data_IF_734922473851
#
_entry.id   IF_734922473851
#
_cell.length_a   1.000
_cell.length_b   1.000
_cell.length_c   1.000
_cell.angle_alpha   90.00
_cell.angle_beta   90.00
_cell.angle_gamma   90.00
#
_symmetry.space_group_name_H-M   'P 1'
#
loop_
_entity.id
_entity.type
_entity.pdbx_description
1 polymer ?
2 polymer ?
3 branched ?
4 branched ?
5 non-polymer ?
6 non-polymer ?
7 non-polymer ?
8 non-polymer ?
9 non-polymer ?
10 non-polymer ?
11 water ?
#
# COMPACT_ATOMS: atom_id res chain seq x y z
N UNK A 1 14.12 -30.59 6.32
CA UNK A 1 14.62 -29.24 5.91
C UNK A 1 14.22 -28.87 4.49
N UNK A 2 13.89 -27.60 4.27
CA UNK A 2 13.38 -27.17 2.98
C UNK A 2 13.77 -25.75 2.60
N UNK A 3 14.63 -25.13 3.41
CA UNK A 3 15.25 -23.86 3.07
C UNK A 3 16.77 -23.98 2.99
N UNK A 4 17.42 -22.85 2.76
CA UNK A 4 18.86 -22.77 2.79
C UNK A 4 19.27 -21.42 3.36
N UNK A 5 19.89 -21.41 4.53
CA UNK A 5 20.24 -20.14 5.18
C UNK A 5 21.59 -19.62 4.75
N UNK A 6 21.75 -18.31 4.83
CA UNK A 6 22.99 -17.62 4.50
C UNK A 6 23.05 -16.41 5.40
N UNK A 7 24.22 -15.74 5.46
CA UNK A 7 24.44 -14.59 6.33
C UNK A 7 23.28 -13.59 6.30
N UNK A 8 22.87 -13.13 5.11
CA UNK A 8 21.62 -12.34 5.10
C UNK A 8 20.64 -12.62 3.97
N UNK A 9 20.12 -13.84 3.97
CA UNK A 9 19.11 -14.25 3.03
C UNK A 9 18.54 -15.60 3.45
N UNK A 10 17.41 -15.99 2.88
CA UNK A 10 16.83 -17.29 3.15
C UNK A 10 16.21 -17.86 1.87
N UNK A 11 16.98 -18.62 1.11
CA UNK A 11 16.41 -19.19 -0.10
C UNK A 11 15.42 -20.29 0.27
N UNK A 12 14.15 -20.13 -0.14
CA UNK A 12 13.13 -21.15 0.17
C UNK A 12 13.25 -22.37 -0.72
N UNK A 13 14.42 -23.00 -0.76
CA UNK A 13 14.63 -24.24 -1.50
C UNK A 13 15.75 -24.99 -0.79
N UNK A 14 15.59 -26.30 -0.65
CA UNK A 14 16.58 -27.12 0.05
C UNK A 14 17.83 -27.33 -0.80
N UNK A 15 18.99 -27.22 -0.15
CA UNK A 15 20.27 -27.41 -0.84
C UNK A 15 20.74 -28.85 -0.79
N UNK A 16 19.84 -29.77 -0.46
CA UNK A 16 20.23 -31.17 -0.39
C UNK A 16 20.88 -31.67 -1.69
N UNK A 17 20.58 -31.04 -2.82
CA UNK A 17 21.25 -31.42 -4.08
C UNK A 17 22.40 -30.49 -4.43
N UNK A 18 22.66 -29.51 -3.55
CA UNK A 18 23.82 -28.63 -3.68
C UNK A 18 23.75 -27.53 -4.71
N UNK A 19 22.60 -27.41 -5.39
CA UNK A 19 22.37 -26.41 -6.45
C UNK A 19 22.04 -24.96 -5.98
N UNK A 20 21.63 -24.80 -4.72
CA UNK A 20 21.24 -23.48 -4.24
C UNK A 20 22.41 -22.51 -4.24
N UNK A 21 22.20 -21.34 -4.85
CA UNK A 21 23.20 -20.25 -4.81
C UNK A 21 22.64 -19.03 -4.09
N UNK A 22 23.54 -18.21 -3.53
CA UNK A 22 23.16 -16.92 -2.95
C UNK A 22 22.27 -16.11 -3.93
N UNK A 23 21.14 -15.58 -3.43
CA UNK A 23 20.32 -14.69 -4.26
C UNK A 23 21.00 -13.36 -4.62
N UNK A 24 22.13 -13.05 -3.97
CA UNK A 24 22.96 -11.92 -4.40
C UNK A 24 24.05 -12.29 -5.41
N UNK A 25 24.15 -13.56 -5.79
CA UNK A 25 25.33 -13.99 -6.58
C UNK A 25 25.03 -14.68 -7.90
N UNK A 26 23.96 -15.44 -7.99
CA UNK A 26 23.68 -16.18 -9.20
C UNK A 26 22.18 -16.48 -9.36
N UNK A 27 21.75 -16.73 -10.61
CA UNK A 27 20.33 -16.93 -10.92
C UNK A 27 19.69 -18.02 -10.06
N UNK A 28 18.39 -17.91 -9.81
CA UNK A 28 17.70 -18.86 -8.94
C UNK A 28 16.81 -19.76 -9.76
N UNK A 29 17.28 -20.16 -10.93
CA UNK A 29 16.40 -20.89 -11.86
C UNK A 29 16.03 -22.28 -11.37
N UNK A 30 16.51 -22.63 -10.18
CA UNK A 30 16.17 -23.91 -9.56
C UNK A 30 14.94 -23.83 -8.66
N UNK A 31 14.53 -22.63 -8.26
CA UNK A 31 13.31 -22.49 -7.46
C UNK A 31 12.14 -21.95 -8.28
N UNK A 32 12.36 -21.77 -9.57
CA UNK A 32 11.34 -21.37 -10.52
C UNK A 32 11.95 -21.33 -11.89
N UNK A 33 11.19 -21.76 -12.89
CA UNK A 33 11.64 -21.76 -14.28
C UNK A 33 12.01 -20.36 -14.76
N UNK A 34 12.91 -20.27 -15.76
CA UNK A 34 13.16 -18.94 -16.31
C UNK A 34 11.90 -18.22 -16.81
N UNK A 35 10.90 -18.97 -17.30
CA UNK A 35 9.75 -18.28 -17.88
C UNK A 35 8.94 -17.60 -16.80
N UNK A 36 8.79 -18.28 -15.68
CA UNK A 36 8.17 -17.67 -14.53
C UNK A 36 8.89 -16.40 -14.07
N UNK A 37 10.20 -16.31 -14.26
CA UNK A 37 10.89 -15.04 -13.98
C UNK A 37 10.47 -13.95 -14.96
N UNK A 38 10.27 -14.35 -16.22
CA UNK A 38 9.81 -13.43 -17.25
C UNK A 38 8.40 -12.89 -16.95
N UNK A 39 7.54 -13.79 -16.47
CA UNK A 39 6.21 -13.40 -16.03
C UNK A 39 6.28 -12.49 -14.82
N UNK A 40 7.24 -12.72 -13.93
CA UNK A 40 7.44 -11.81 -12.85
C UNK A 40 7.74 -10.46 -13.49
N UNK A 41 8.69 -10.43 -14.42
CA UNK A 41 9.07 -9.17 -15.06
C UNK A 41 7.89 -8.59 -15.84
N UNK A 42 7.12 -9.45 -16.50
CA UNK A 42 5.93 -9.00 -17.19
C UNK A 42 5.02 -8.27 -16.19
N UNK A 43 4.79 -8.86 -15.03
CA UNK A 43 3.94 -8.21 -14.04
C UNK A 43 4.49 -6.86 -13.55
N UNK A 44 5.78 -6.77 -13.31
CA UNK A 44 6.32 -5.48 -12.91
C UNK A 44 6.13 -4.47 -14.04
N UNK A 45 6.18 -4.97 -15.27
CA UNK A 45 6.01 -4.11 -16.44
C UNK A 45 4.59 -3.52 -16.49
N UNK A 46 3.58 -4.38 -16.38
CA UNK A 46 2.19 -3.94 -16.21
C UNK A 46 2.07 -2.85 -15.14
N UNK A 47 2.50 -3.15 -13.91
CA UNK A 47 2.35 -2.23 -12.80
C UNK A 47 3.02 -0.88 -13.07
N UNK A 48 4.08 -0.86 -13.85
CA UNK A 48 4.71 0.42 -14.24
C UNK A 48 3.87 1.15 -15.33
N UNK A 49 3.59 0.45 -16.41
CA UNK A 49 2.84 0.99 -17.53
C UNK A 49 1.47 1.56 -17.10
N UNK A 50 0.83 0.91 -16.14
CA UNK A 50 -0.41 1.45 -15.54
C UNK A 50 -0.09 2.38 -14.36
N UNK A 51 0.74 1.92 -13.43
CA UNK A 51 1.03 2.64 -12.20
C UNK A 51 1.61 4.03 -12.31
N UNK A 52 2.58 4.21 -13.19
CA UNK A 52 3.22 5.52 -13.33
C UNK A 52 2.28 6.57 -13.92
N UNK A 53 1.61 6.26 -15.04
CA UNK A 53 0.70 7.26 -15.60
C UNK A 53 -0.41 7.69 -14.61
N UNK A 54 -1.14 6.72 -14.04
CA UNK A 54 -2.17 7.02 -13.06
C UNK A 54 -1.69 7.91 -11.92
N UNK A 55 -0.54 7.62 -11.36
CA UNK A 55 -0.09 8.37 -10.19
C UNK A 55 0.58 9.67 -10.53
N UNK A 56 1.30 9.71 -11.64
CA UNK A 56 1.94 10.94 -12.08
C UNK A 56 0.88 11.96 -12.50
N UNK A 57 -0.09 11.52 -13.31
CA UNK A 57 -1.21 12.35 -13.71
C UNK A 57 -1.89 13.01 -12.49
N UNK A 58 -2.03 12.26 -11.41
CA UNK A 58 -2.64 12.79 -10.20
C UNK A 58 -1.90 14.00 -9.68
N UNK A 59 -0.57 13.95 -9.70
CA UNK A 59 0.22 15.10 -9.28
C UNK A 59 0.12 16.21 -10.31
N UNK A 60 0.13 15.81 -11.58
CA UNK A 60 0.21 16.75 -12.69
C UNK A 60 -1.05 17.61 -12.78
N UNK A 61 -2.17 16.91 -12.82
CA UNK A 61 -3.45 17.55 -12.87
C UNK A 61 -3.62 18.50 -11.66
N UNK A 62 -3.01 18.15 -10.53
CA UNK A 62 -3.12 19.00 -9.34
C UNK A 62 -2.34 20.29 -9.51
N UNK A 63 -1.22 20.23 -10.22
CA UNK A 63 -0.42 21.41 -10.47
C UNK A 63 -1.15 22.41 -11.39
N UNK A 64 -2.12 21.91 -12.17
CA UNK A 64 -2.74 22.76 -13.18
C UNK A 64 -4.23 23.03 -13.00
N UNK A 65 -4.81 22.48 -11.94
CA UNK A 65 -6.20 22.78 -11.58
C UNK A 65 -6.30 23.33 -10.16
N UNK A 66 -6.42 24.65 -10.05
CA UNK A 66 -6.60 25.32 -8.74
C UNK A 66 -7.48 24.53 -7.79
N UNK A 67 -8.68 24.19 -8.24
CA UNK A 67 -9.73 23.61 -7.39
C UNK A 67 -9.35 22.32 -6.69
N UNK A 68 -8.33 21.63 -7.20
CA UNK A 68 -7.85 20.41 -6.58
C UNK A 68 -6.95 20.68 -5.37
N UNK A 69 -6.32 21.85 -5.32
CA UNK A 69 -5.35 22.16 -4.26
C UNK A 69 -5.96 22.53 -2.90
N UNK A 70 -6.88 21.70 -2.40
CA UNK A 70 -7.49 21.92 -1.09
C UNK A 70 -6.87 21.00 -0.03
N UNK A 71 -6.87 21.43 1.25
CA UNK A 71 -6.30 20.63 2.35
C UNK A 71 -6.77 19.16 2.37
N UNK A 72 -8.05 18.93 2.10
CA UNK A 72 -8.61 17.58 2.12
C UNK A 72 -8.11 16.71 0.98
N UNK A 73 -7.38 17.31 0.04
CA UNK A 73 -6.81 16.54 -1.04
C UNK A 73 -5.35 16.17 -0.81
N UNK A 74 -4.67 16.90 0.08
CA UNK A 74 -3.27 16.64 0.41
C UNK A 74 -2.99 15.14 0.59
N UNK A 75 -3.83 14.48 1.39
CA UNK A 75 -3.62 13.09 1.71
C UNK A 75 -3.69 12.21 0.47
N UNK A 76 -4.54 12.60 -0.48
CA UNK A 76 -4.65 11.88 -1.75
C UNK A 76 -3.41 12.10 -2.62
N UNK A 77 -2.90 13.33 -2.64
CA UNK A 77 -1.66 13.58 -3.35
C UNK A 77 -0.58 12.72 -2.72
N UNK A 78 -0.63 12.65 -1.40
CA UNK A 78 0.30 11.88 -0.63
C UNK A 78 0.25 10.42 -1.07
N UNK A 79 -0.96 9.88 -1.15
CA UNK A 79 -1.18 8.56 -1.67
C UNK A 79 -0.47 8.36 -3.01
N UNK A 80 -0.60 9.33 -3.90
CA UNK A 80 0.02 9.22 -5.21
C UNK A 80 1.54 9.16 -5.15
N UNK A 81 2.14 9.97 -4.26
CA UNK A 81 3.60 9.97 -4.06
C UNK A 81 4.05 8.60 -3.52
N UNK A 82 3.33 8.11 -2.50
CA UNK A 82 3.57 6.78 -1.96
C UNK A 82 3.60 5.76 -3.09
N UNK A 83 2.58 5.80 -3.96
CA UNK A 83 2.52 4.87 -5.07
C UNK A 83 3.77 4.98 -5.95
N UNK A 84 4.27 6.20 -6.16
CA UNK A 84 5.44 6.35 -7.01
C UNK A 84 6.71 5.81 -6.35
N UNK A 85 6.83 5.97 -5.03
CA UNK A 85 7.91 5.30 -4.31
C UNK A 85 7.88 3.79 -4.60
N UNK A 86 6.72 3.17 -4.52
CA UNK A 86 6.60 1.77 -4.89
C UNK A 86 6.98 1.52 -6.35
N UNK A 87 6.75 2.51 -7.21
CA UNK A 87 6.98 2.33 -8.63
C UNK A 87 8.48 2.33 -8.96
N UNK A 88 9.21 3.30 -8.41
CA UNK A 88 10.61 3.50 -8.76
C UNK A 88 11.57 2.81 -7.81
N UNK A 89 11.16 2.62 -6.56
CA UNK A 89 11.95 1.84 -5.62
C UNK A 89 11.74 0.35 -5.82
N UNK A 90 10.49 -0.06 -5.96
CA UNK A 90 10.16 -1.48 -6.02
C UNK A 90 10.05 -2.05 -7.41
N UNK A 91 9.06 -1.57 -8.17
CA UNK A 91 8.70 -2.15 -9.46
C UNK A 91 9.82 -2.15 -10.51
N UNK A 92 10.50 -1.01 -10.69
CA UNK A 92 11.55 -0.92 -11.73
C UNK A 92 12.75 -1.82 -11.40
N UNK A 93 13.25 -1.68 -10.18
CA UNK A 93 14.28 -2.54 -9.65
C UNK A 93 13.94 -4.02 -9.88
N UNK A 94 12.73 -4.40 -9.49
CA UNK A 94 12.33 -5.78 -9.65
C UNK A 94 12.23 -6.24 -11.09
N UNK A 95 11.86 -5.34 -12.00
CA UNK A 95 11.85 -5.66 -13.43
C UNK A 95 13.26 -5.99 -13.88
N UNK A 96 14.19 -5.15 -13.44
CA UNK A 96 15.59 -5.32 -13.73
C UNK A 96 16.16 -6.64 -13.18
N UNK A 97 16.00 -6.87 -11.89
CA UNK A 97 16.52 -8.09 -11.26
C UNK A 97 15.86 -9.36 -11.79
N UNK A 98 14.54 -9.39 -11.90
CA UNK A 98 13.87 -10.62 -12.37
C UNK A 98 14.47 -11.16 -13.67
N UNK A 99 14.92 -10.26 -14.54
CA UNK A 99 15.48 -10.61 -15.83
C UNK A 99 16.92 -11.11 -15.74
N UNK A 100 17.58 -10.81 -14.62
CA UNK A 100 18.85 -11.44 -14.27
C UNK A 100 18.61 -12.76 -13.55
N UNK A 101 17.45 -12.93 -12.91
CA UNK A 101 17.16 -14.17 -12.20
C UNK A 101 17.61 -14.14 -10.75
N UNK A 102 18.04 -12.98 -10.29
CA UNK A 102 18.40 -12.81 -8.88
C UNK A 102 18.66 -11.36 -8.55
N UNK A 103 18.84 -11.09 -7.27
CA UNK A 103 18.94 -9.73 -6.80
C UNK A 103 20.34 -9.17 -7.00
N UNK A 104 20.62 -8.76 -8.24
CA UNK A 104 21.95 -8.36 -8.66
C UNK A 104 22.53 -7.16 -7.94
N UNK A 105 21.78 -6.51 -7.06
CA UNK A 105 22.32 -5.29 -6.46
C UNK A 105 23.00 -5.52 -5.13
N UNK A 106 22.98 -6.75 -4.65
CA UNK A 106 23.67 -7.09 -3.42
C UNK A 106 22.92 -6.69 -2.17
N UNK A 107 23.48 -7.02 -0.99
CA UNK A 107 22.87 -6.75 0.31
C UNK A 107 22.52 -5.29 0.57
N UNK A 108 23.38 -4.35 0.18
CA UNK A 108 23.05 -2.95 0.45
C UNK A 108 21.91 -2.50 -0.48
N UNK A 109 22.00 -2.86 -1.75
CA UNK A 109 20.92 -2.64 -2.70
C UNK A 109 19.63 -3.23 -2.18
N UNK A 110 19.74 -4.43 -1.62
CA UNK A 110 18.62 -5.07 -0.97
C UNK A 110 18.04 -4.20 0.13
N UNK A 111 18.89 -3.54 0.91
CA UNK A 111 18.42 -2.66 1.97
C UNK A 111 17.73 -1.40 1.45
N UNK A 112 18.32 -0.79 0.42
CA UNK A 112 17.70 0.33 -0.28
C UNK A 112 16.34 -0.03 -0.89
N UNK A 113 16.33 -0.99 -1.80
CA UNK A 113 15.10 -1.37 -2.46
C UNK A 113 14.01 -1.77 -1.46
N UNK A 114 14.37 -2.52 -0.43
CA UNK A 114 13.40 -2.93 0.57
C UNK A 114 12.91 -1.74 1.37
N UNK A 115 13.78 -0.77 1.59
CA UNK A 115 13.39 0.38 2.40
C UNK A 115 12.39 1.26 1.63
N UNK A 116 12.72 1.58 0.39
CA UNK A 116 11.86 2.46 -0.40
C UNK A 116 10.53 1.79 -0.79
N UNK A 117 10.57 0.51 -1.13
CA UNK A 117 9.33 -0.20 -1.42
C UNK A 117 8.44 -0.24 -0.17
N UNK A 118 9.02 -0.57 0.96
CA UNK A 118 8.27 -0.62 2.21
C UNK A 118 7.76 0.78 2.57
N UNK A 119 8.64 1.78 2.56
CA UNK A 119 8.21 3.13 2.87
C UNK A 119 6.98 3.47 2.06
N UNK A 120 7.09 3.32 0.74
CA UNK A 120 5.99 3.54 -0.21
C UNK A 120 4.70 2.86 0.20
N UNK A 121 4.72 1.54 0.27
CA UNK A 121 3.53 0.79 0.64
C UNK A 121 2.95 1.19 1.97
N UNK A 122 3.81 1.66 2.88
CA UNK A 122 3.38 2.02 4.23
C UNK A 122 2.78 3.42 4.28
N UNK A 123 3.38 4.38 3.58
CA UNK A 123 2.80 5.72 3.47
C UNK A 123 1.42 5.64 2.84
N UNK A 124 1.29 4.79 1.82
CA UNK A 124 -0.02 4.54 1.19
C UNK A 124 -0.98 4.00 2.25
N UNK A 125 -0.59 2.91 2.91
CA UNK A 125 -1.39 2.32 3.97
C UNK A 125 -1.88 3.37 4.99
N UNK A 126 -0.97 4.14 5.56
CA UNK A 126 -1.37 5.10 6.58
C UNK A 126 -2.16 6.28 6.01
N UNK A 127 -1.96 6.57 4.73
CA UNK A 127 -2.78 7.57 4.05
C UNK A 127 -4.22 7.09 4.07
N UNK A 128 -4.48 5.91 3.53
CA UNK A 128 -5.81 5.35 3.55
C UNK A 128 -6.46 5.42 4.94
N UNK A 129 -5.64 5.31 5.98
CA UNK A 129 -6.14 5.48 7.35
C UNK A 129 -6.45 6.95 7.65
N UNK A 130 -5.45 7.81 7.50
CA UNK A 130 -5.62 9.24 7.78
C UNK A 130 -6.86 9.79 7.06
N UNK A 131 -7.03 9.41 5.80
CA UNK A 131 -8.20 9.77 4.98
C UNK A 131 -9.53 9.38 5.61
N UNK A 132 -9.63 8.17 6.14
CA UNK A 132 -10.83 7.79 6.85
C UNK A 132 -11.01 8.67 8.11
N UNK A 133 -9.94 8.93 8.84
CA UNK A 133 -10.05 9.80 10.00
C UNK A 133 -10.59 11.17 9.57
N UNK A 134 -9.89 11.83 8.65
CA UNK A 134 -10.32 13.15 8.20
C UNK A 134 -11.78 13.17 7.72
N UNK A 135 -12.18 12.15 6.98
CA UNK A 135 -13.56 12.07 6.52
C UNK A 135 -14.54 11.95 7.68
N UNK A 136 -14.18 11.14 8.67
CA UNK A 136 -15.00 10.97 9.87
C UNK A 136 -15.10 12.29 10.61
N UNK A 137 -13.97 12.96 10.82
CA UNK A 137 -13.95 14.23 11.52
C UNK A 137 -14.82 15.26 10.82
N UNK A 138 -14.62 15.46 9.53
CA UNK A 138 -15.37 16.46 8.76
C UNK A 138 -16.88 16.18 8.68
N UNK A 139 -17.26 14.92 8.46
CA UNK A 139 -18.64 14.62 8.18
C UNK A 139 -19.43 14.25 9.41
N UNK A 140 -18.86 13.38 10.25
CA UNK A 140 -19.54 12.97 11.48
C UNK A 140 -19.51 14.05 12.55
N UNK A 141 -18.61 15.02 12.43
CA UNK A 141 -18.60 16.20 13.29
C UNK A 141 -18.59 15.83 14.77
N UNK A 142 -17.57 15.08 15.21
CA UNK A 142 -17.55 14.61 16.60
C UNK A 142 -16.93 15.63 17.56
N UNK A 143 -16.62 16.81 17.06
CA UNK A 143 -15.99 17.84 17.87
C UNK A 143 -16.65 19.19 17.64
N UNK A 144 -17.17 19.78 18.72
CA UNK A 144 -17.82 21.08 18.66
C UNK A 144 -16.93 22.16 18.03
N UNK A 145 -17.48 22.90 17.07
CA UNK A 145 -16.81 24.05 16.46
C UNK A 145 -15.41 23.76 15.93
N UNK A 146 -15.26 22.63 15.23
CA UNK A 146 -13.98 22.30 14.60
C UNK A 146 -14.03 22.55 13.10
N UNK A 147 -13.01 23.21 12.57
CA UNK A 147 -12.88 23.45 11.14
C UNK A 147 -11.58 22.88 10.58
N UNK A 148 -11.71 21.88 9.70
CA UNK A 148 -10.55 21.24 9.11
C UNK A 148 -9.86 22.18 8.14
N UNK A 149 -8.60 22.50 8.40
CA UNK A 149 -7.86 23.45 7.58
C UNK A 149 -6.46 22.97 7.21
N UNK A 150 -5.74 23.81 6.46
CA UNK A 150 -4.42 23.47 5.94
C UNK A 150 -3.48 22.81 6.97
N UNK A 151 -3.43 23.34 8.19
CA UNK A 151 -2.54 22.80 9.20
C UNK A 151 -2.84 21.35 9.56
N UNK A 152 -4.12 21.01 9.69
CA UNK A 152 -4.46 19.63 10.02
C UNK A 152 -4.03 18.70 8.90
N UNK A 153 -4.30 19.13 7.66
CA UNK A 153 -3.92 18.38 6.47
C UNK A 153 -2.45 17.99 6.52
N UNK A 154 -1.61 18.97 6.85
CA UNK A 154 -0.17 18.76 6.96
C UNK A 154 0.19 17.76 8.08
N UNK A 155 -0.40 17.95 9.26
CA UNK A 155 -0.20 17.00 10.33
C UNK A 155 -0.53 15.59 9.88
N UNK A 156 -1.71 15.42 9.28
CA UNK A 156 -2.11 14.13 8.70
C UNK A 156 -1.06 13.55 7.75
N UNK A 157 -0.50 14.37 6.87
CA UNK A 157 0.52 13.89 5.97
C UNK A 157 1.76 13.48 6.76
N UNK A 158 2.25 14.38 7.62
CA UNK A 158 3.42 14.11 8.46
C UNK A 158 3.24 12.83 9.29
N UNK A 159 2.05 12.67 9.84
CA UNK A 159 1.73 11.46 10.59
C UNK A 159 2.00 10.18 9.79
N UNK A 160 1.71 10.19 8.49
CA UNK A 160 1.90 8.98 7.68
C UNK A 160 3.38 8.69 7.48
N UNK A 161 4.17 9.73 7.21
CA UNK A 161 5.60 9.56 7.00
C UNK A 161 6.30 9.04 8.27
N UNK A 162 5.85 9.51 9.43
CA UNK A 162 6.37 9.04 10.71
C UNK A 162 5.98 7.59 10.96
N UNK A 163 4.71 7.24 10.76
CA UNK A 163 4.30 5.85 10.92
C UNK A 163 5.04 4.93 9.94
N UNK A 164 5.37 5.43 8.75
CA UNK A 164 6.01 4.59 7.76
C UNK A 164 7.47 4.32 8.12
N UNK A 165 8.20 5.37 8.49
CA UNK A 165 9.54 5.18 9.04
C UNK A 165 9.51 4.26 10.28
N UNK A 166 8.49 4.41 11.11
CA UNK A 166 8.34 3.53 12.27
C UNK A 166 8.34 2.05 11.85
N UNK A 167 8.22 1.80 10.56
CA UNK A 167 8.13 0.45 10.04
C UNK A 167 9.32 0.10 9.16
N UNK A 168 9.62 0.97 8.20
CA UNK A 168 10.73 0.75 7.28
C UNK A 168 12.14 0.94 7.91
N UNK A 169 12.27 1.83 8.89
CA UNK A 169 13.59 2.19 9.44
C UNK A 169 14.20 1.15 10.41
N UNK A 170 13.41 0.63 11.36
CA UNK A 170 13.96 -0.38 12.27
C UNK A 170 14.80 -1.51 11.60
N UNK A 171 14.27 -2.15 10.53
CA UNK A 171 15.01 -3.26 9.91
C UNK A 171 16.34 -2.85 9.28
N UNK A 172 16.59 -1.55 9.18
CA UNK A 172 17.87 -1.09 8.66
C UNK A 172 18.90 -1.05 9.78
N UNK A 173 18.43 -1.15 11.03
CA UNK A 173 19.33 -0.96 12.17
C UNK A 173 19.14 -1.93 13.33
N UNK A 174 18.74 -3.17 13.06
CA UNK A 174 18.80 -4.20 14.09
C UNK A 174 17.50 -4.88 14.48
N UNK A 175 16.39 -4.15 14.36
CA UNK A 175 15.11 -4.75 14.66
C UNK A 175 14.52 -5.24 13.33
N UNK A 176 14.37 -6.57 13.22
CA UNK A 176 14.21 -7.25 11.94
C UNK A 176 15.28 -6.88 10.90
N UNK A 177 15.04 -7.29 9.66
CA UNK A 177 15.99 -7.06 8.56
C UNK A 177 15.28 -7.17 7.21
N UNK A 178 15.91 -6.60 6.18
CA UNK A 178 15.48 -6.81 4.81
C UNK A 178 16.24 -7.98 4.16
N UNK A 179 15.52 -8.82 3.43
CA UNK A 179 16.17 -9.93 2.73
C UNK A 179 15.36 -10.27 1.48
N UNK A 180 16.01 -10.78 0.44
CA UNK A 180 15.25 -11.17 -0.76
C UNK A 180 14.02 -12.01 -0.41
N UNK A 181 12.89 -11.76 -1.07
CA UNK A 181 11.71 -12.59 -0.80
C UNK A 181 11.22 -13.41 -1.99
N UNK A 182 10.22 -14.23 -1.76
CA UNK A 182 9.64 -15.02 -2.84
C UNK A 182 10.71 -15.58 -3.75
N UNK A 183 10.74 -15.11 -4.99
CA UNK A 183 11.72 -15.63 -5.95
C UNK A 183 13.05 -14.90 -5.88
N UNK A 184 13.28 -14.20 -4.77
CA UNK A 184 14.60 -13.66 -4.45
C UNK A 184 15.01 -12.49 -5.32
N UNK A 185 14.05 -11.92 -6.05
CA UNK A 185 14.35 -10.83 -6.99
C UNK A 185 13.99 -9.47 -6.44
N UNK A 186 13.29 -9.46 -5.31
CA UNK A 186 13.01 -8.22 -4.59
C UNK A 186 13.15 -8.46 -3.11
N UNK A 187 13.42 -7.40 -2.37
CA UNK A 187 13.67 -7.51 -0.95
C UNK A 187 12.56 -6.92 -0.08
N UNK A 188 12.07 -7.68 0.88
CA UNK A 188 11.05 -7.20 1.80
C UNK A 188 11.50 -7.30 3.26
N UNK A 189 10.55 -7.15 4.17
CA UNK A 189 10.82 -7.33 5.60
C UNK A 189 10.82 -8.81 5.90
N UNK A 190 11.79 -9.26 6.71
CA UNK A 190 11.85 -10.64 7.16
C UNK A 190 10.87 -10.88 8.31
N UNK A 191 9.80 -11.60 8.00
CA UNK A 191 8.71 -11.81 8.93
C UNK A 191 8.37 -13.29 9.00
N UNK A 192 9.20 -14.12 8.36
CA UNK A 192 8.89 -15.54 8.22
C UNK A 192 10.06 -16.40 8.70
N UNK A 193 11.17 -15.74 8.99
CA UNK A 193 12.37 -16.40 9.44
C UNK A 193 12.63 -16.07 10.91
N UNK A 194 12.69 -17.10 11.75
CA UNK A 194 12.99 -16.92 13.18
C UNK A 194 14.45 -16.56 13.32
N UNK A 195 14.76 -15.27 13.39
CA UNK A 195 16.13 -14.82 13.37
C UNK A 195 16.40 -13.94 14.58
N UNK A 196 16.84 -14.60 15.65
CA UNK A 196 16.95 -13.99 16.99
C UNK A 196 17.86 -12.77 17.06
N UNK A 197 19.00 -12.80 16.37
CA UNK A 197 19.97 -11.71 16.46
C UNK A 197 19.36 -10.35 16.12
N UNK A 198 18.18 -10.37 15.49
CA UNK A 198 17.49 -9.13 15.06
C UNK A 198 16.09 -8.99 15.65
N UNK A 199 15.61 -10.05 16.31
CA UNK A 199 14.34 -10.03 17.04
C UNK A 199 13.11 -10.01 16.16
N UNK A 200 13.17 -10.81 15.10
CA UNK A 200 12.08 -10.86 14.14
C UNK A 200 10.72 -11.08 14.77
N UNK A 201 10.65 -11.97 15.74
CA UNK A 201 9.38 -12.31 16.35
C UNK A 201 8.65 -11.09 16.95
N UNK A 202 9.33 -10.31 17.77
CA UNK A 202 8.70 -9.13 18.38
C UNK A 202 8.31 -8.10 17.31
N UNK A 203 9.14 -7.95 16.27
CA UNK A 203 8.83 -7.06 15.16
C UNK A 203 7.56 -7.49 14.41
N UNK A 204 7.42 -8.79 14.15
CA UNK A 204 6.24 -9.28 13.45
C UNK A 204 4.98 -8.98 14.26
N UNK A 205 5.06 -9.12 15.57
CA UNK A 205 3.93 -8.82 16.44
C UNK A 205 3.63 -7.33 16.35
N UNK A 206 4.66 -6.51 16.49
CA UNK A 206 4.51 -5.07 16.36
C UNK A 206 3.86 -4.67 15.04
N UNK A 207 4.38 -5.17 13.91
CA UNK A 207 3.79 -4.94 12.59
C UNK A 207 2.32 -5.32 12.53
N UNK A 208 2.02 -6.55 12.91
CA UNK A 208 0.66 -7.07 12.85
C UNK A 208 -0.28 -6.23 13.70
N UNK A 209 0.18 -5.86 14.90
CA UNK A 209 -0.66 -5.12 15.83
C UNK A 209 -0.76 -3.65 15.42
N UNK A 210 0.38 -2.95 15.37
CA UNK A 210 0.37 -1.51 15.11
C UNK A 210 0.08 -1.16 13.66
N UNK A 211 0.53 -1.99 12.72
CA UNK A 211 0.46 -1.65 11.31
C UNK A 211 -0.60 -2.43 10.51
N UNK A 212 -1.28 -3.35 11.16
CA UNK A 212 -2.45 -3.97 10.53
C UNK A 212 -3.72 -3.82 11.38
N UNK A 213 -3.72 -4.34 12.60
CA UNK A 213 -4.91 -4.28 13.46
C UNK A 213 -5.38 -2.83 13.75
N UNK A 214 -4.50 -1.99 14.29
CA UNK A 214 -4.83 -0.57 14.48
C UNK A 214 -5.47 0.04 13.21
N UNK A 215 -4.72 0.12 12.09
CA UNK A 215 -5.33 0.61 10.86
C UNK A 215 -6.70 0.00 10.59
N UNK A 216 -6.80 -1.32 10.67
CA UNK A 216 -8.09 -1.98 10.42
C UNK A 216 -9.18 -1.46 11.37
N UNK A 217 -8.85 -1.33 12.64
CA UNK A 217 -9.82 -0.83 13.63
C UNK A 217 -10.22 0.61 13.31
N UNK A 218 -9.23 1.50 13.16
CA UNK A 218 -9.50 2.91 12.85
C UNK A 218 -10.36 3.08 11.59
N UNK A 219 -9.98 2.42 10.48
CA UNK A 219 -10.80 2.47 9.27
C UNK A 219 -12.24 2.04 9.50
N UNK A 220 -12.44 0.90 10.16
CA UNK A 220 -13.79 0.38 10.41
C UNK A 220 -14.65 1.28 11.29
N UNK A 221 -14.06 1.79 12.37
CA UNK A 221 -14.77 2.72 13.23
C UNK A 221 -15.22 3.92 12.41
N UNK A 222 -14.25 4.67 11.88
CA UNK A 222 -14.52 5.87 11.10
C UNK A 222 -15.56 5.70 9.99
N UNK A 223 -15.36 4.75 9.08
CA UNK A 223 -16.27 4.63 7.96
C UNK A 223 -17.60 4.07 8.41
N UNK A 224 -17.58 3.22 9.45
CA UNK A 224 -18.81 2.76 10.10
C UNK A 224 -19.62 3.95 10.62
N UNK A 225 -18.97 4.83 11.37
CA UNK A 225 -19.58 6.08 11.78
C UNK A 225 -20.18 6.86 10.60
N UNK A 226 -19.35 7.08 9.58
CA UNK A 226 -19.77 7.83 8.41
C UNK A 226 -21.01 7.21 7.77
N UNK A 227 -21.01 5.90 7.59
CA UNK A 227 -22.19 5.26 7.02
C UNK A 227 -23.37 5.46 7.95
N UNK A 228 -23.12 5.41 9.25
CA UNK A 228 -24.19 5.67 10.22
C UNK A 228 -24.74 7.11 10.07
N UNK A 229 -23.89 8.11 10.24
CA UNK A 229 -24.30 9.50 10.07
C UNK A 229 -25.14 9.68 8.81
N UNK A 230 -24.65 9.17 7.68
CA UNK A 230 -25.32 9.39 6.40
C UNK A 230 -26.65 8.64 6.28
N UNK A 231 -26.74 7.43 6.81
CA UNK A 231 -28.02 6.71 6.82
C UNK A 231 -29.07 7.51 7.61
N UNK A 232 -28.65 7.96 8.79
CA UNK A 232 -29.50 8.73 9.69
C UNK A 232 -29.95 10.03 9.03
N UNK A 233 -29.00 10.83 8.55
CA UNK A 233 -29.32 12.07 7.85
C UNK A 233 -30.38 11.87 6.74
N UNK A 234 -30.24 10.81 5.95
CA UNK A 234 -31.17 10.53 4.86
C UNK A 234 -32.56 10.14 5.37
N UNK A 235 -32.60 9.31 6.42
CA UNK A 235 -33.84 8.85 7.05
C UNK A 235 -34.67 10.02 7.59
N UNK A 236 -33.98 11.02 8.11
CA UNK A 236 -34.58 12.24 8.62
C UNK A 236 -34.86 13.28 7.52
N UNK A 237 -34.70 12.87 6.27
CA UNK A 237 -34.78 13.81 5.15
C UNK A 237 -35.20 13.10 3.88
N UNK A 238 -36.10 12.13 4.00
CA UNK A 238 -36.51 11.33 2.87
C UNK A 238 -37.22 12.11 1.78
N UNK A 239 -37.52 13.38 2.04
CA UNK A 239 -38.15 14.23 1.04
C UNK A 239 -37.10 14.72 0.04
N UNK A 240 -35.84 14.40 0.32
CA UNK A 240 -34.73 14.83 -0.54
C UNK A 240 -34.13 13.67 -1.32
N UNK A 241 -34.45 13.59 -2.62
CA UNK A 241 -33.93 12.52 -3.47
C UNK A 241 -32.38 12.50 -3.50
N UNK A 242 -31.79 13.69 -3.64
CA UNK A 242 -30.34 13.81 -3.61
C UNK A 242 -29.76 13.14 -2.36
N UNK A 243 -30.26 13.50 -1.18
CA UNK A 243 -29.72 12.93 0.06
C UNK A 243 -29.83 11.40 0.03
N UNK A 244 -30.88 10.89 -0.61
CA UNK A 244 -31.06 9.44 -0.70
C UNK A 244 -29.96 8.84 -1.57
N UNK A 245 -29.61 9.53 -2.66
CA UNK A 245 -28.54 9.09 -3.54
C UNK A 245 -27.19 9.11 -2.84
N UNK A 246 -26.87 10.22 -2.19
CA UNK A 246 -25.63 10.31 -1.43
C UNK A 246 -25.49 9.15 -0.45
N UNK A 247 -26.56 8.79 0.23
CA UNK A 247 -26.48 7.72 1.20
C UNK A 247 -26.09 6.41 0.51
N UNK A 248 -26.68 6.15 -0.65
CA UNK A 248 -26.35 4.97 -1.45
C UNK A 248 -24.92 4.98 -2.01
N UNK A 249 -24.53 6.11 -2.61
CA UNK A 249 -23.20 6.23 -3.17
C UNK A 249 -22.15 6.11 -2.07
N UNK A 250 -22.32 6.84 -0.97
CA UNK A 250 -21.37 6.79 0.14
C UNK A 250 -21.24 5.37 0.71
N UNK A 251 -22.35 4.65 0.83
CA UNK A 251 -22.30 3.28 1.33
C UNK A 251 -21.54 2.39 0.35
N UNK A 252 -21.79 2.53 -0.94
CA UNK A 252 -21.09 1.74 -1.95
C UNK A 252 -19.59 2.01 -1.84
N UNK A 253 -19.20 3.27 -1.90
CA UNK A 253 -17.80 3.62 -1.70
C UNK A 253 -17.16 2.99 -0.45
N UNK A 254 -17.83 3.04 0.69
CA UNK A 254 -17.21 2.51 1.91
C UNK A 254 -16.98 0.99 1.81
N UNK A 255 -17.91 0.29 1.16
CA UNK A 255 -17.75 -1.14 0.93
C UNK A 255 -16.55 -1.42 0.00
N UNK A 256 -16.43 -0.62 -1.05
CA UNK A 256 -15.28 -0.70 -1.94
C UNK A 256 -13.96 -0.39 -1.24
N UNK A 257 -13.92 0.70 -0.47
CA UNK A 257 -12.69 1.08 0.26
C UNK A 257 -12.25 0.04 1.27
N UNK A 258 -13.22 -0.52 2.00
CA UNK A 258 -12.90 -1.47 3.05
C UNK A 258 -12.45 -2.80 2.45
N UNK A 259 -13.27 -3.37 1.57
CA UNK A 259 -12.85 -4.56 0.81
C UNK A 259 -11.47 -4.40 0.15
N UNK A 260 -11.22 -3.22 -0.42
CA UNK A 260 -9.98 -2.92 -1.11
C UNK A 260 -8.79 -2.87 -0.14
N UNK A 261 -9.02 -2.39 1.07
CA UNK A 261 -7.97 -2.37 2.06
C UNK A 261 -7.65 -3.81 2.47
N UNK A 262 -8.70 -4.63 2.60
CA UNK A 262 -8.52 -6.02 2.96
C UNK A 262 -7.70 -6.73 1.90
N UNK A 263 -8.18 -6.71 0.65
CA UNK A 263 -7.47 -7.37 -0.45
C UNK A 263 -5.97 -6.98 -0.45
N UNK A 264 -5.68 -5.71 -0.18
CA UNK A 264 -4.31 -5.25 -0.27
C UNK A 264 -3.39 -5.76 0.83
N UNK A 265 -3.88 -5.84 2.07
CA UNK A 265 -3.01 -6.18 3.20
C UNK A 265 -3.33 -7.49 3.92
N UNK A 266 -4.53 -8.02 3.73
CA UNK A 266 -4.92 -9.26 4.41
C UNK A 266 -3.92 -10.39 4.13
N UNK A 267 -3.56 -10.58 2.85
CA UNK A 267 -2.58 -11.60 2.49
C UNK A 267 -1.28 -11.54 3.28
N UNK A 268 -0.62 -10.38 3.31
CA UNK A 268 0.60 -10.24 4.12
C UNK A 268 0.35 -10.63 5.57
N UNK A 269 -0.72 -10.11 6.15
CA UNK A 269 -1.08 -10.39 7.54
C UNK A 269 -1.47 -11.86 7.74
N UNK A 270 -2.36 -12.37 6.88
CA UNK A 270 -2.81 -13.75 6.96
C UNK A 270 -1.65 -14.72 6.93
N UNK A 271 -0.82 -14.60 5.90
CA UNK A 271 0.39 -15.38 5.76
C UNK A 271 1.34 -15.21 6.96
N UNK A 272 1.66 -13.97 7.33
CA UNK A 272 2.52 -13.72 8.48
C UNK A 272 2.02 -14.44 9.72
N UNK A 273 0.71 -14.40 9.91
CA UNK A 273 0.07 -15.00 11.09
C UNK A 273 0.23 -16.51 11.07
N UNK A 274 0.00 -17.11 9.91
CA UNK A 274 0.10 -18.56 9.76
C UNK A 274 1.49 -19.08 10.09
N UNK A 275 2.52 -18.43 9.56
CA UNK A 275 3.92 -18.77 9.85
C UNK A 275 4.26 -18.62 11.34
N UNK A 276 3.67 -17.64 11.99
CA UNK A 276 3.88 -17.39 13.41
C UNK A 276 3.24 -18.53 14.22
N UNK A 277 2.03 -18.90 13.84
CA UNK A 277 1.27 -19.96 14.49
C UNK A 277 1.81 -21.36 14.19
N UNK A 278 2.34 -21.55 12.97
CA UNK A 278 2.87 -22.84 12.55
C UNK A 278 4.36 -22.72 12.33
N UNK A 279 5.09 -22.39 13.39
CA UNK A 279 6.53 -22.14 13.29
C UNK A 279 7.24 -23.22 12.48
N UNK A 280 8.02 -22.79 11.48
CA UNK A 280 8.76 -23.71 10.61
C UNK A 280 7.82 -24.49 9.71
N UNK A 281 7.66 -24.02 8.47
CA UNK A 281 6.80 -24.70 7.50
C UNK A 281 7.37 -24.61 6.09
N UNK A 282 7.03 -25.59 5.26
CA UNK A 282 7.45 -25.55 3.86
C UNK A 282 6.64 -24.52 3.08
N UNK A 283 7.20 -23.33 2.91
CA UNK A 283 6.58 -22.33 2.05
C UNK A 283 7.43 -21.96 0.84
N UNK A 284 6.90 -22.24 -0.34
CA UNK A 284 7.64 -22.04 -1.58
C UNK A 284 7.90 -20.60 -1.96
N UNK A 285 8.77 -20.38 -2.96
CA UNK A 285 9.13 -19.04 -3.42
C UNK A 285 7.99 -18.32 -4.16
N UNK A 286 7.20 -19.06 -4.94
CA UNK A 286 6.07 -18.49 -5.66
C UNK A 286 4.95 -18.08 -4.68
N UNK A 287 4.55 -19.01 -3.81
CA UNK A 287 3.54 -18.75 -2.80
C UNK A 287 3.93 -17.54 -1.90
N UNK A 288 5.22 -17.38 -1.66
CA UNK A 288 5.69 -16.24 -0.86
C UNK A 288 5.67 -14.94 -1.67
N UNK A 289 5.39 -15.05 -2.97
CA UNK A 289 5.27 -13.87 -3.82
C UNK A 289 3.83 -13.31 -3.83
N UNK A 290 2.87 -14.16 -3.49
CA UNK A 290 1.44 -13.80 -3.49
C UNK A 290 1.11 -12.54 -2.65
N UNK A 291 1.51 -12.52 -1.35
CA UNK A 291 1.24 -11.29 -0.60
C UNK A 291 1.79 -10.01 -1.26
N UNK A 292 2.91 -10.13 -1.98
CA UNK A 292 3.50 -8.96 -2.64
C UNK A 292 2.67 -8.52 -3.83
N UNK A 293 2.14 -9.49 -4.56
CA UNK A 293 1.30 -9.26 -5.72
C UNK A 293 0.11 -8.42 -5.29
N UNK A 294 -0.56 -8.84 -4.22
CA UNK A 294 -1.72 -8.13 -3.72
C UNK A 294 -1.37 -6.70 -3.25
N UNK A 295 -0.30 -6.55 -2.48
CA UNK A 295 0.07 -5.21 -2.02
C UNK A 295 0.53 -4.30 -3.17
N UNK A 296 1.46 -4.77 -3.98
CA UNK A 296 2.05 -3.95 -5.04
C UNK A 296 1.03 -3.49 -6.07
N UNK A 297 0.01 -4.31 -6.34
CA UNK A 297 -1.00 -3.96 -7.33
C UNK A 297 -1.87 -2.79 -6.86
N UNK A 298 -1.87 -2.51 -5.56
CA UNK A 298 -2.62 -1.38 -5.05
C UNK A 298 -2.05 -0.06 -5.56
N UNK A 299 -0.83 -0.08 -6.09
CA UNK A 299 -0.29 1.13 -6.70
C UNK A 299 -1.11 1.52 -7.94
N UNK A 300 -1.85 0.55 -8.48
CA UNK A 300 -2.80 0.81 -9.55
C UNK A 300 -4.24 0.96 -9.02
N UNK A 301 -4.73 0.02 -8.21
CA UNK A 301 -6.16 0.08 -7.86
C UNK A 301 -6.53 1.12 -6.82
N UNK A 302 -5.64 1.43 -5.88
CA UNK A 302 -5.92 2.51 -4.92
C UNK A 302 -6.25 3.82 -5.62
N UNK A 303 -5.40 4.30 -6.55
CA UNK A 303 -5.73 5.53 -7.27
C UNK A 303 -7.00 5.41 -8.15
N UNK A 304 -7.30 4.20 -8.62
CA UNK A 304 -8.56 4.03 -9.34
C UNK A 304 -9.71 4.34 -8.38
N UNK A 305 -9.69 3.72 -7.21
CA UNK A 305 -10.71 3.93 -6.19
C UNK A 305 -10.73 5.37 -5.64
N UNK A 306 -9.57 5.88 -5.24
CA UNK A 306 -9.46 7.14 -4.49
C UNK A 306 -9.20 8.38 -5.33
N UNK A 307 -8.91 8.21 -6.61
CA UNK A 307 -8.64 9.34 -7.48
C UNK A 307 -9.57 9.28 -8.69
N UNK A 308 -9.40 8.26 -9.52
CA UNK A 308 -10.23 8.16 -10.71
C UNK A 308 -11.70 8.14 -10.39
N UNK A 309 -12.07 7.61 -9.22
CA UNK A 309 -13.48 7.52 -8.85
C UNK A 309 -13.97 8.74 -8.07
N UNK A 310 -13.08 9.70 -7.90
CA UNK A 310 -13.41 10.97 -7.27
C UNK A 310 -13.81 11.96 -8.38
N UNK A 311 -15.07 12.39 -8.33
CA UNK A 311 -15.67 13.25 -9.33
C UNK A 311 -14.76 14.41 -9.78
N UNK A 312 -14.19 15.11 -8.80
CA UNK A 312 -13.34 16.25 -9.11
C UNK A 312 -12.08 15.86 -9.87
N UNK A 313 -11.28 14.97 -9.30
CA UNK A 313 -10.05 14.55 -9.97
C UNK A 313 -10.36 14.08 -11.38
N UNK A 314 -11.39 13.26 -11.49
CA UNK A 314 -11.80 12.72 -12.80
C UNK A 314 -12.03 13.80 -13.84
N UNK A 315 -12.93 14.75 -13.59
CA UNK A 315 -13.16 15.85 -14.54
C UNK A 315 -11.87 16.54 -14.95
N UNK A 316 -11.08 16.97 -13.97
CA UNK A 316 -9.79 17.58 -14.27
C UNK A 316 -8.90 16.69 -15.14
N UNK A 317 -8.85 15.41 -14.82
CA UNK A 317 -8.08 14.46 -15.60
C UNK A 317 -8.59 14.36 -17.04
N UNK A 318 -9.90 14.32 -17.21
CA UNK A 318 -10.47 14.27 -18.54
C UNK A 318 -10.11 15.54 -19.30
N UNK A 319 -10.32 16.68 -18.66
CA UNK A 319 -9.95 17.94 -19.29
C UNK A 319 -8.50 17.93 -19.74
N UNK A 320 -7.60 17.51 -18.86
CA UNK A 320 -6.18 17.55 -19.17
C UNK A 320 -5.79 16.53 -20.22
N UNK A 321 -6.39 15.35 -20.16
CA UNK A 321 -6.13 14.29 -21.12
C UNK A 321 -6.65 14.67 -22.51
N UNK A 322 -7.74 15.43 -22.53
CA UNK A 322 -8.30 15.89 -23.79
C UNK A 322 -7.85 17.30 -24.10
N UNK A 323 -6.53 17.48 -24.02
CA UNK A 323 -5.87 18.65 -24.55
C UNK A 323 -6.31 19.93 -23.85
N UNK A 324 -7.09 20.73 -24.55
CA UNK A 324 -7.58 21.99 -24.00
C UNK A 324 -8.60 21.76 -22.90
N UNK A 325 -9.67 21.04 -23.25
CA UNK A 325 -10.81 20.92 -22.37
C UNK A 325 -11.80 19.90 -22.88
N UNK A 326 -12.78 19.56 -22.04
CA UNK A 326 -13.96 18.81 -22.48
C UNK A 326 -15.02 18.68 -21.38
N UNK B 1 -25.15 17.27 5.43
CA UNK B 1 -24.08 16.33 4.98
C UNK B 1 -23.55 16.65 3.57
N UNK B 2 -24.45 16.98 2.65
CA UNK B 2 -24.11 17.07 1.22
C UNK B 2 -22.83 17.85 0.88
N UNK B 3 -22.69 19.07 1.41
CA UNK B 3 -21.49 19.87 1.17
C UNK B 3 -20.23 19.14 1.63
N UNK B 4 -20.30 18.60 2.83
CA UNK B 4 -19.18 17.85 3.39
C UNK B 4 -18.84 16.62 2.58
N UNK B 5 -19.86 15.87 2.14
CA UNK B 5 -19.64 14.74 1.26
C UNK B 5 -18.96 15.17 -0.06
N UNK B 6 -19.24 16.38 -0.53
CA UNK B 6 -18.56 16.89 -1.72
C UNK B 6 -17.12 17.23 -1.41
N UNK B 7 -16.89 17.87 -0.26
CA UNK B 7 -15.54 18.28 0.17
C UNK B 7 -14.57 17.12 0.29
N UNK B 8 -15.05 15.98 0.81
CA UNK B 8 -14.21 14.82 1.02
C UNK B 8 -14.22 13.90 -0.19
N UNK B 9 -14.86 14.34 -1.27
CA UNK B 9 -14.82 13.64 -2.55
C UNK B 9 -15.61 12.35 -2.54
N UNK B 10 -16.63 12.26 -1.70
CA UNK B 10 -17.43 11.05 -1.60
C UNK B 10 -18.77 11.14 -2.30
N UNK B 11 -19.13 12.34 -2.75
CA UNK B 11 -20.38 12.55 -3.49
C UNK B 11 -20.39 13.80 -4.36
X LIG C 1 24.58 -25.32 -1.56
X LIG C 1 25.35 -24.15 -0.99
X LIG C 1 26.66 -23.95 -1.76
X LIG C 1 27.49 -25.24 -1.83
X LIG C 1 26.61 -26.40 -2.26
X LIG C 1 27.40 -27.69 -2.04
X LIG C 1 24.47 -21.98 -0.18
X LIG C 1 23.56 -20.80 -0.56
X LIG C 1 24.52 -22.94 -1.11
X LIG C 1 27.43 -22.89 -1.18
X LIG C 1 28.45 -25.06 -2.87
X LIG C 1 25.38 -26.50 -1.53
X LIG C 1 27.68 -27.84 -0.64
X LIG C 1 25.12 -21.98 0.86
X LIG C 2 29.81 -25.29 -2.55
X LIG C 2 30.53 -25.53 -3.89
X LIG C 2 31.99 -25.84 -3.61
X LIG C 2 32.66 -24.72 -2.77
X LIG C 2 31.82 -24.49 -1.49
X LIG C 2 32.47 -23.38 -0.65
X LIG C 2 28.99 -26.49 -5.59
X LIG C 2 28.35 -27.78 -6.12
X LIG C 2 29.86 -26.65 -4.57
X LIG C 2 32.66 -26.03 -4.86
X LIG C 2 33.97 -25.12 -2.37
X LIG C 2 30.44 -24.18 -1.83
X LIG C 2 31.61 -22.97 0.43
X LIG C 2 28.70 -25.41 -6.09
X LIG C 3 35.04 -24.63 -3.18
X LIG C 3 36.25 -24.35 -2.30
X LIG C 3 37.19 -23.40 -3.04
X LIG C 3 37.50 -23.90 -4.47
X LIG C 3 36.40 -24.79 -5.11
X LIG C 3 37.06 -25.78 -6.12
X LIG C 3 36.95 -25.58 -2.04
X LIG C 3 38.40 -23.09 -2.30
X LIG C 3 37.68 -22.75 -5.30
X LIG C 3 35.53 -25.54 -4.20
X LIG C 3 37.17 -25.15 -7.42
X LIG C 4 38.79 -24.09 -1.32
X LIG C 4 38.73 -23.50 0.09
X LIG C 4 39.78 -22.39 0.24
X LIG C 4 41.18 -22.92 -0.06
X LIG C 4 41.23 -23.71 -1.39
X LIG C 4 42.57 -24.47 -1.52
X LIG C 4 38.99 -24.56 1.03
X LIG C 4 39.73 -21.84 1.55
X LIG C 4 42.10 -21.82 -0.10
X LIG C 4 40.13 -24.65 -1.53
X LIG C 4 43.45 -23.78 -2.43
X LIG D 1 -2.83 26.89 -2.43
X LIG D 1 -2.33 27.87 -1.33
X LIG D 1 -1.05 27.35 -0.65
X LIG D 1 -1.30 25.99 0.01
X LIG D 1 -2.50 25.24 -0.64
X LIG D 1 -3.86 25.58 0.07
X LIG D 1 -2.12 29.18 -1.88
X LIG D 1 -0.60 28.27 0.35
X LIG D 1 -0.12 25.20 -0.09
X LIG D 1 -2.56 25.50 -2.08
X LIG D 1 -4.46 24.40 0.60
X LIG D 2 -3.22 27.59 -4.71
X LIG D 2 -2.47 28.37 -5.82
X LIG D 2 -3.06 29.76 -6.01
X LIG D 2 -4.56 29.63 -6.27
X LIG D 2 -5.25 29.01 -5.04
X LIG D 2 -6.33 27.99 -5.49
X LIG D 2 -2.24 27.14 -3.73
X LIG D 2 -1.07 28.45 -5.51
X LIG D 2 -2.43 30.42 -7.11
X LIG D 2 -5.11 30.92 -6.56
X LIG D 2 -4.31 28.39 -4.10
X LIG D 2 -7.38 28.67 -6.19
X LIG E 1 1.48 -6.12 7.78
X LIG E 1 0.87 -7.31 8.60
X LIG E 1 1.83 -8.14 9.30
X LIG E 1 2.97 -8.59 8.47
X LIG E 1 3.63 -7.48 7.72
X LIG E 1 2.93 -6.40 7.31
X LIG E 1 3.49 -5.40 6.38
X LIG E 1 4.05 -5.63 5.20
X LIG E 1 4.59 -4.65 4.26
X LIG E 1 4.83 -5.07 3.00
X LIG E 1 5.33 -4.33 1.87
X LIG E 1 5.66 -4.89 0.68
X LIG E 1 6.12 -4.20 -0.51
X LIG E 1 6.55 -4.93 -1.56
X LIG E 1 7.05 -4.45 -2.84
X LIG E 1 1.40 -4.77 8.41
X LIG E 1 0.52 -6.15 6.61
X LIG E 1 5.12 -7.68 7.47
X LIG E 1 4.83 -3.25 4.76
X LIG E 1 6.09 -2.70 -0.55
X LIG F 1 9.93 -28.88 4.91
X LIG F 1 9.20 -28.94 6.27
X LIG F 1 8.16 -30.06 6.32
X LIG F 1 7.47 -30.19 4.96
X LIG F 1 8.47 -30.68 3.92
X LIG F 1 7.72 -30.82 2.57
X LIG F 1 10.66 -28.21 8.15
X LIG F 1 11.72 -28.69 9.14
X LIG F 1 10.21 -29.16 7.33
X LIG F 1 7.19 -29.76 7.32
X LIG F 1 6.37 -31.09 5.04
X LIG F 1 9.64 -29.80 3.79
X LIG F 1 8.29 -31.88 1.80
X LIG F 1 10.26 -27.04 8.15
X LIG G 1 21.73 -11.20 -18.31
X LIG G 1 21.57 -9.79 -18.09
X LIG G 1 22.87 -11.43 -19.34
X LIG G 1 22.33 -11.82 -20.62
X LIG G 1 23.99 -12.41 -18.90
X LIG G 1 25.17 -11.66 -18.65
X LIG G 1 23.70 -13.28 -17.66
X LIG G 1 24.04 -14.65 -17.95
X LIG G 1 22.23 -13.19 -17.18
X LIG G 1 21.97 -11.80 -17.02
X LIG G 1 21.94 -13.92 -15.84
X LIG G 1 20.68 -14.64 -15.92
X LIG G 1 20.21 -9.40 -18.00
X LIG G 1 20.13 -7.98 -18.57
X LIG G 1 18.81 -7.29 -18.21
X LIG G 1 18.63 -6.01 -19.04
X LIG G 1 17.73 -5.02 -18.31
X LIG G 1 16.48 -4.71 -19.16
X LIG G 1 16.01 -3.27 -18.99
X LIG G 1 14.48 -3.19 -18.95
X LIG H 1 2.75 -23.69 -11.87
X LIG H 1 2.16 -22.44 -12.32
X LIG H 1 3.34 -24.36 -13.13
X LIG H 1 2.28 -24.67 -14.05
X LIG H 1 4.12 -25.62 -12.76
X LIG H 1 4.67 -26.22 -13.94
X LIG H 1 5.24 -25.27 -11.78
X LIG H 1 5.93 -26.47 -11.38
X LIG H 1 4.71 -24.52 -10.53
X LIG H 1 3.74 -23.47 -10.81
X LIG H 1 5.89 -23.85 -9.80
X LIG H 1 6.52 -24.77 -8.91
X LIG H 1 1.99 -21.48 -11.24
X LIG H 1 2.99 -20.33 -11.36
X LIG H 1 2.93 -19.67 -12.74
X LIG H 1 2.72 -18.14 -12.64
X LIG H 1 4.06 -17.40 -12.67
X LIG H 1 4.46 -16.92 -11.27
X LIG H 1 5.58 -15.89 -11.34
X LIG H 1 5.04 -14.46 -11.33
X LIG I 1 -6.56 15.75 -26.99
X LIG I 1 -7.80 15.86 -27.13
X LIG I 1 -5.85 14.61 -27.74
X LIG I 1 -5.75 13.32 -26.92
X LIG I 1 -6.56 12.18 -27.55
X LIG I 1 -5.79 10.86 -27.49
X LIG I 1 -6.67 9.67 -27.86
X LIG I 1 -5.83 8.42 -28.14
X LIG I 1 -6.00 7.35 -27.06
X LIG I 1 -4.68 6.61 -26.81
X LIG I 1 -4.83 5.53 -25.74
X LIG I 1 -3.46 4.91 -25.44
X LIG I 1 -3.54 3.40 -25.34
X LIG I 1 -2.17 2.77 -25.66
X LIG I 1 -1.66 1.92 -24.50
X LIG I 1 -0.26 1.35 -24.80
X LIG I 1 -0.20 -0.16 -24.50
X LIG J 1 6.02 -22.60 -4.77
X LIG J 1 6.29 -23.84 -4.05
X LIG J 1 5.55 -21.58 -3.82
X LIG J 1 7.23 -22.12 -5.42
X LIG J 1 4.99 -22.85 -5.79
X LIG K 1 -0.72 2.92 -20.86
X LIG K 1 0.00 3.87 -21.27
X LIG K 1 -1.81 3.23 -20.33
X LIG K 1 -0.28 1.49 -21.00
X LIG L 1 -33.29 17.50 -3.29
X LIG L 1 -33.27 16.26 -3.50
X LIG L 1 -33.84 18.16 -4.20
X LIG L 1 -32.71 18.14 -2.07
#
# INVERSE_FOLDING_TARGET
MNGTEGPNFYVPFSNKTGVVRSPFEAPQYYLAEPWQFSMLAAYMFLLIMLGFPINFLTLYVTVQHKKLRTPLNYILLNLAVADLFMVFGGFTTTLYTSLHGYFVFGPTGCNLEGFFATLGGEIALWSLVVLAIERYVVVCKPMSNFRFGENHAIMGVAFTWVMALACAAPPLVGWSRYIPEGMQCSCGIDYYTPHEETNNESFVIYMFVVHFIIPLIVIFFCYGQLVFTVKEAAAQQQESATTQKAEKEVTRMVIIMVIAFLICWLPYAGVAFYIFTHQGSDFGPIFMTIPAFFAKTSAVYNPVIYIMMNKQFRNCMVTTLCCGKNPLGDDEASTTVSKTETSQVAPA
ILENLKDVGLF
NAG C1 C2 C3 C4 C5 C6 C7 C8 N2 O3 O4 O5 O6 O7
NAG C1 C2 C3 C4 C5 C6 C7 C8 N2 O3 O4 O5 O6 O7
BMA C1 C2 C3 C4 C5 C6 O2 O3 O4 O5 O6
MAN C1 C2 C3 C4 C5 C6 O2 O3 O4 O5 O6
GLC C1 C2 C3 C4 C5 C6 O2 O3 O4 O5 O6
GLC C1 C2 C3 C4 C5 C6 O1 O2 O3 O4 O5 O6
RET C1 C2 C3 C4 C5 C6 C7 C8 C9 C10 C11 C12 C13 C14 C15 C16 C17 C18 C19 C20
NAG C1 C2 C3 C4 C5 C6 C7 C8 N2 O3 O4 O5 O6 O7
BOG C1 O1 C2 O2 C3 O3 C4 O4 C5 O5 C6 O6 C1' C2' C3' C4' C5' C6' C7' C8'
BOG C1 O1 C2 O2 C3 O3 C4 O4 C5 O5 C6 O6 C1' C2' C3' C4' C5' C6' C7' C8'
PLM C1 O2 C2 C3 C4 C5 C6 C7 C8 C9 CA CB CC CD CE CF CG
SO4 S O1 O2 O3 O4
ACT C O OXT CH3
ACT C O OXT CH3
#
